data_IF_757740110456
#
_entry.id   IF_757740110456
#
_cell.length_a   1.000
_cell.length_b   1.000
_cell.length_c   1.000
_cell.angle_alpha   90.00
_cell.angle_beta   90.00
_cell.angle_gamma   90.00
#
_symmetry.space_group_name_H-M   'P 1'
#
loop_
_entity.id
_entity.type
_entity.pdbx_description
1 polymer ?
#
# COMPACT_ATOMS: atom_id res chain seq x y z
N UNK A 1 -26.77 3.58 -3.88
CA UNK A 1 -25.54 3.60 -2.79
C UNK A 1 -24.69 4.96 -3.22
N UNK A 2 -24.61 5.80 -2.94
CA UNK A 2 -23.49 6.95 -3.37
C UNK A 2 -22.30 6.94 -2.80
N UNK A 3 -21.51 6.09 -3.38
CA UNK A 3 -20.08 6.35 -2.73
C UNK A 3 -19.25 7.97 -3.29
N UNK A 4 -19.52 8.57 -1.87
CA UNK A 4 -19.31 10.07 -1.76
C UNK A 4 -17.60 9.49 -2.16
N UNK A 5 -17.86 10.53 -3.02
CA UNK A 5 -16.18 10.87 -3.88
C UNK A 5 -15.26 12.22 -3.24
N UNK A 6 -14.41 11.77 -2.46
CA UNK A 6 -13.99 12.05 -1.61
C UNK A 6 -12.80 12.99 -2.24
N UNK A 7 -12.54 14.73 -2.76
CA UNK A 7 -11.75 15.41 -2.78
C UNK A 7 -10.51 15.25 -3.33
N UNK A 8 -10.38 15.38 -4.70
CA UNK A 8 -9.32 15.48 -5.44
C UNK A 8 -7.72 16.44 -5.03
N UNK A 9 -6.27 15.45 -5.13
CA UNK A 9 -5.53 15.86 -6.03
C UNK A 9 -5.25 14.36 -7.16
N UNK A 10 -5.08 14.49 -8.11
CA UNK A 10 -4.78 14.01 -9.21
C UNK A 10 -3.46 12.65 -8.73
N UNK A 11 -4.83 11.65 -8.88
CA UNK A 11 -3.59 10.48 -8.29
C UNK A 11 -4.84 9.47 -7.50
N UNK A 12 -5.37 10.29 -6.66
CA UNK A 12 -6.67 9.59 -5.98
C UNK A 12 -7.87 8.52 -6.43
N UNK A 13 -8.23 7.30 -6.22
CA UNK A 13 -9.04 6.57 -6.91
C UNK A 13 -10.71 7.20 -6.61
N UNK A 14 -11.09 8.17 -7.49
CA UNK A 14 -12.27 8.85 -7.67
C UNK A 14 -13.70 7.75 -7.56
N UNK A 15 -13.52 6.51 -8.19
CA UNK A 15 -14.35 5.19 -8.34
C UNK A 15 -13.94 4.27 -7.28
N UNK A 16 -14.97 3.48 -6.92
CA UNK A 16 -14.77 2.40 -6.09
C UNK A 16 -14.89 1.28 -6.28
N UNK A 17 -14.34 0.82 -7.86
CA UNK A 17 -14.66 0.20 -8.81
C UNK A 17 -13.25 -1.44 -8.11
N UNK A 18 -13.80 -2.51 -8.03
CA UNK A 18 -13.16 -3.73 -7.68
C UNK A 18 -11.61 -3.73 -7.79
N UNK A 19 -10.77 -3.70 -6.91
CA UNK A 19 -9.36 -3.66 -7.32
C UNK A 19 -9.06 -2.93 -8.28
N UNK A 20 -9.35 -1.80 -8.05
CA UNK A 20 -9.36 -0.59 -8.82
C UNK A 20 -7.83 -0.41 -9.05
N UNK A 21 -7.02 0.08 -7.64
CA UNK A 21 -6.08 0.19 -7.57
C UNK A 21 -4.69 -0.43 -8.32
N UNK A 22 -5.40 -1.77 -7.82
CA UNK A 22 -4.10 -2.76 -8.09
C UNK A 22 -4.33 -3.07 -9.47
N UNK A 23 -5.30 -3.36 -10.42
CA UNK A 23 -5.32 -3.45 -11.67
C UNK A 23 -4.76 -2.55 -12.62
N UNK A 24 -4.95 -0.97 -11.89
CA UNK A 24 -4.60 1.05 -12.62
C UNK A 24 -3.00 0.16 -12.54
N UNK A 25 -2.28 0.04 -11.20
CA UNK A 25 -1.08 0.02 -11.04
C UNK A 25 -0.43 -1.22 -11.93
N UNK A 26 -0.81 -2.10 -12.02
CA UNK A 26 0.12 -3.11 -12.66
C UNK A 26 -0.38 -2.68 -14.38
N UNK A 27 -1.53 -2.89 -14.69
CA UNK A 27 -1.68 -3.08 -16.34
C UNK A 27 -1.60 -1.64 -16.55
N UNK A 28 -2.02 -0.65 -15.94
CA UNK A 28 -1.98 0.55 -16.42
C UNK A 28 -0.71 1.27 -16.92
N UNK A 29 0.46 1.21 -15.67
CA UNK A 29 1.63 1.33 -15.19
C UNK A 29 2.51 0.84 -15.39
N UNK A 30 2.11 -0.27 -15.66
CA UNK A 30 3.74 -1.70 -15.45
C UNK A 30 4.52 -1.43 -14.48
N UNK A 31 3.56 -1.28 -13.16
CA UNK A 31 4.30 -1.10 -11.46
C UNK A 31 3.73 -1.42 -10.77
N UNK A 32 3.44 -2.72 -10.71
CA UNK A 32 2.31 -3.30 -9.93
C UNK A 32 3.03 -3.49 -8.69
N UNK A 33 2.25 -3.39 -6.96
CA UNK A 33 1.78 -3.20 -6.06
C UNK A 33 2.93 -4.81 -5.61
N UNK A 34 3.71 -4.38 -4.32
CA UNK A 34 4.47 -5.41 -3.84
C UNK A 34 3.69 -6.36 -3.20
N UNK A 35 3.67 -7.31 -3.02
CA UNK A 35 3.06 -8.85 -2.76
C UNK A 35 1.93 -9.17 -3.75
N UNK A 36 1.44 -7.92 -4.73
CA UNK A 36 -0.25 -8.49 -5.71
C UNK A 36 0.18 -9.45 -6.38
N UNK A 37 0.22 -10.70 -5.94
CA UNK A 37 0.39 -11.90 -7.14
C UNK A 37 -0.42 -12.19 -7.92
N UNK A 38 -2.02 -11.73 -7.62
CA UNK A 38 -3.11 -11.98 -8.50
C UNK A 38 -2.51 -10.48 -9.76
N UNK A 39 -2.47 -9.93 -10.15
CA UNK A 39 -2.33 -9.13 -10.72
C UNK A 39 -0.46 -8.66 -11.46
N UNK A 40 0.18 -9.19 -11.13
CA UNK A 40 1.97 -9.34 -11.51
C UNK A 40 2.16 -9.64 -12.47
N UNK A 41 0.95 -11.11 -12.72
CA UNK A 41 1.98 -11.64 -14.25
C UNK A 41 0.05 -11.34 -15.07
N UNK A 42 0.64 -11.49 -16.15
CA UNK A 42 -0.42 -11.06 -17.01
C UNK A 42 -1.92 -12.27 -17.78
N UNK A 43 -0.52 -13.52 -17.56
CA UNK A 43 -1.10 -14.64 -18.21
C UNK A 43 -1.27 -15.99 -16.75
N UNK A 44 -1.23 -16.06 -15.65
CA UNK A 44 -0.77 -17.07 -14.80
C UNK A 44 -1.18 -16.73 -13.77
N UNK A 45 -1.31 -17.07 -12.90
CA UNK A 45 -1.72 -17.25 -11.35
C UNK A 45 -0.35 -17.66 -10.46
N UNK A 46 0.72 -16.62 -10.48
CA UNK A 46 1.80 -17.02 -9.99
C UNK A 46 2.40 -16.19 -9.09
N UNK A 47 3.03 -16.67 -8.50
CA UNK A 47 3.75 -15.61 -7.17
C UNK A 47 4.49 -14.67 -7.92
N UNK A 48 4.57 -12.70 -7.85
CA UNK A 48 4.97 -11.94 -8.28
C UNK A 48 6.23 -12.21 -8.22
N UNK A 49 7.06 -12.12 -9.62
CA UNK A 49 8.43 -12.15 -10.00
C UNK A 49 8.95 -10.76 -9.65
N UNK A 50 10.40 -10.60 -8.66
CA UNK A 50 11.56 -9.94 -7.93
C UNK A 50 12.67 -9.26 -8.95
N UNK A 51 12.87 -8.44 -8.82
CA UNK A 51 14.48 -8.89 -9.47
C UNK A 51 15.36 -9.25 -8.37
N UNK A 52 16.29 -9.67 -8.75
CA UNK A 52 17.24 -10.01 -7.73
C UNK A 52 17.78 -8.86 -6.41
N UNK A 53 17.98 -7.95 -7.06
CA UNK A 53 18.33 -6.69 -6.24
C UNK A 53 17.48 -6.29 -5.51
N UNK A 54 15.96 -6.77 -5.38
CA UNK A 54 14.62 -6.35 -4.37
C UNK A 54 14.95 -7.67 -4.00
N UNK A 55 14.81 -8.69 -3.99
CA UNK A 55 15.06 -9.56 -2.83
C UNK A 55 15.79 -9.56 -2.40
N UNK A 56 17.19 -9.24 -2.48
CA UNK A 56 18.14 -9.14 -1.18
C UNK A 56 18.05 -8.18 -0.35
N UNK A 57 17.62 -7.04 -0.77
CA UNK A 57 17.01 -6.34 -0.07
C UNK A 57 16.02 -6.38 0.93
N UNK A 58 15.04 -6.93 0.50
CA UNK A 58 13.74 -7.36 1.25
C UNK A 58 13.88 -8.62 2.15
N UNK A 59 15.48 -9.47 1.75
CA UNK A 59 15.76 -10.57 2.35
C UNK A 59 15.24 -11.78 2.30
N UNK A 60 14.15 -11.96 1.41
CA UNK A 60 14.07 -12.91 0.53
C UNK A 60 14.13 -14.11 -0.57
N UNK A 61 14.24 -15.33 -1.18
CA UNK A 61 14.25 -15.98 -1.77
C UNK A 61 13.36 -15.58 -2.30
N UNK A 62 13.20 -16.38 -3.97
CA UNK A 62 12.68 -15.90 -5.13
C UNK A 62 11.04 -16.85 -4.72
N UNK A 63 11.54 -17.88 -3.94
CA UNK A 63 11.14 -19.61 -3.78
C UNK A 63 9.36 -18.83 -2.02
N UNK A 64 10.32 -17.83 -1.48
CA UNK A 64 9.34 -17.24 -0.85
C UNK A 64 8.62 -16.27 -0.75
N UNK A 65 8.56 -15.54 -2.18
CA UNK A 65 8.02 -14.41 -2.61
C UNK A 65 6.49 -14.38 -2.41
N UNK A 66 5.55 -15.85 -2.50
CA UNK A 66 4.38 -16.21 -2.29
C UNK A 66 4.35 -15.36 -0.95
N UNK A 67 4.82 -15.46 -0.11
CA UNK A 67 4.94 -14.63 1.37
C UNK A 67 4.78 -13.61 1.87
N UNK A 68 5.22 -12.74 1.02
CA UNK A 68 5.47 -11.45 0.75
C UNK A 68 3.88 -10.98 0.59
N UNK A 69 3.36 -10.03 1.99
CA UNK A 69 2.27 -9.39 2.05
C UNK A 69 1.88 -7.83 1.01
N UNK A 70 0.57 -7.97 0.46
CA UNK A 70 0.07 -7.38 -0.42
C UNK A 70 0.29 -5.39 0.23
N UNK A 71 1.12 -5.03 -0.38
CA UNK A 71 1.55 -3.53 0.60
C UNK A 71 0.72 -2.76 -0.52
N UNK A 72 -0.58 -2.61 -0.10
CA UNK A 72 -1.69 -1.32 0.08
C UNK A 72 -2.48 -1.22 1.19
N UNK A 73 -2.19 0.30 1.58
CA UNK A 73 -2.95 0.66 2.99
C UNK A 73 -3.93 1.67 2.48
N UNK A 74 -5.13 1.99 3.52
CA UNK A 74 -5.35 3.00 3.27
C UNK A 74 -5.24 3.50 4.71
N UNK A 75 -4.86 4.95 4.01
CA UNK A 75 -3.85 5.89 4.85
C UNK A 75 -4.54 6.60 5.26
N UNK A 76 -5.50 7.06 5.37
CA UNK A 76 -6.44 8.45 5.33
C UNK A 76 -7.95 8.27 5.15
N UNK A 77 -8.88 8.59 5.64
CA UNK A 77 -10.48 8.74 5.12
C UNK A 77 -10.68 10.03 5.87
N UNK A 78 -11.05 11.04 4.74
CA UNK A 78 -12.19 12.44 5.19
C UNK A 78 -13.06 12.10 5.23
N UNK A 79 -14.35 12.44 5.89
CA UNK A 79 -16.08 11.96 5.81
C UNK A 79 -15.96 13.64 5.92
N UNK A 80 -17.11 13.37 4.98
CA UNK A 80 -17.88 15.33 5.32
C UNK A 80 -18.73 15.26 6.80
N UNK A 81 -19.35 16.27 6.90
CA UNK A 81 -20.30 16.39 8.02
C UNK A 81 -21.41 15.53 7.87
N UNK A 82 -21.40 14.53 8.71
CA UNK A 82 -22.65 13.45 8.83
C UNK A 82 -23.45 14.12 10.05
N UNK A 83 -24.86 14.03 9.79
CA UNK A 83 -25.56 14.10 11.26
C UNK A 83 -25.79 14.88 12.15
N UNK A 84 -25.47 15.45 13.17
CA UNK A 84 -25.30 16.39 14.01
C UNK A 84 -23.94 17.15 13.99
N UNK A 85 -22.74 16.35 13.40
CA UNK A 85 -22.00 16.94 12.88
C UNK A 85 -21.53 17.93 12.03
N UNK A 86 -21.20 19.17 12.59
CA UNK A 86 -20.97 19.91 10.99
C UNK A 86 -19.37 20.81 10.49
N UNK A 87 -18.06 19.76 11.22
CA UNK A 87 -16.91 19.72 10.21
C UNK A 87 -16.78 18.10 9.53
N UNK A 88 -15.89 18.28 9.03
CA UNK A 88 -15.02 17.30 8.22
C UNK A 88 -14.76 15.98 9.51
N UNK A 89 -14.40 14.72 9.45
CA UNK A 89 -13.55 13.94 10.02
C UNK A 89 -12.73 13.13 9.39
N UNK A 90 -11.07 13.31 9.86
CA UNK A 90 -10.20 12.94 9.05
C UNK A 90 -9.70 11.72 10.05
N UNK A 91 -9.63 10.69 9.33
CA UNK A 91 -9.41 9.23 10.08
C UNK A 91 -7.69 9.09 9.53
N UNK A 92 -7.03 8.79 10.04
CA UNK A 92 -5.65 8.60 9.68
C UNK A 92 -4.81 7.14 10.49
N UNK A 93 -4.39 6.26 9.68
CA UNK A 93 -3.64 5.04 10.14
C UNK A 93 -2.62 4.89 9.93
N UNK A 94 -1.68 4.98 10.97
CA UNK A 94 -0.13 4.18 10.81
C UNK A 94 -0.20 2.99 10.28
N UNK A 95 0.97 2.76 9.36
CA UNK A 95 1.09 1.68 8.47
C UNK A 95 1.36 0.43 9.33
N UNK A 96 1.14 -0.46 8.72
CA UNK A 96 1.32 -2.46 9.18
C UNK A 96 2.74 -2.02 9.60
N UNK A 97 3.33 -2.87 10.59
CA UNK A 97 5.14 -2.88 10.60
C UNK A 97 5.46 -3.50 9.28
N UNK A 98 5.11 -4.36 8.83
CA UNK A 98 5.53 -5.24 7.77
C UNK A 98 5.97 -4.31 6.70
N UNK A 99 5.11 -3.43 6.46
CA UNK A 99 4.70 -2.27 5.15
C UNK A 99 6.33 -1.28 5.80
N UNK A 100 6.27 -0.80 6.96
CA UNK A 100 7.41 0.07 7.52
C UNK A 100 8.52 -0.41 6.94
N UNK A 101 9.36 -1.84 7.56
CA UNK A 101 9.82 -2.41 7.66
C UNK A 101 10.73 -2.98 6.09
N UNK A 102 9.79 -2.96 5.18
CA UNK A 102 9.93 -3.17 3.30
C UNK A 102 10.08 -2.08 2.95
N UNK A 103 9.64 -0.98 3.61
CA UNK A 103 10.17 1.03 2.72
C UNK A 103 11.31 0.58 3.56
N UNK A 104 12.07 0.46 4.78
CA UNK A 104 13.07 0.87 5.53
C UNK A 104 14.30 -0.07 4.77
N UNK A 105 13.94 -0.95 4.09
CA UNK A 105 14.68 -2.64 3.44
C UNK A 105 15.20 -1.71 1.94
N UNK A 106 14.06 -1.42 2.06
CA UNK A 106 13.79 -0.82 -0.31
C UNK A 106 14.84 0.92 -0.10
N UNK A 107 15.08 1.06 0.83
CA UNK A 107 15.37 2.37 0.93
C UNK A 107 14.67 3.51 0.53
N UNK A 108 12.84 3.19 1.00
CA UNK A 108 12.40 4.08 0.70
C UNK A 108 11.17 5.12 2.03
N UNK A 109 11.12 6.14 1.57
CA UNK A 109 10.78 7.12 2.99
C UNK A 109 9.03 7.12 2.55
N UNK A 110 8.67 7.22 4.02
CA UNK A 110 7.06 7.70 4.20
C UNK A 110 7.68 9.59 4.34
N UNK A 111 6.41 10.05 3.32
CA UNK A 111 6.29 11.16 3.44
C UNK A 111 6.03 12.06 4.81
N UNK A 112 6.93 12.88 5.55
CA UNK A 112 6.52 13.15 6.73
C UNK A 112 5.07 14.10 6.98
N UNK A 113 4.43 13.41 7.51
CA UNK A 113 3.59 14.28 8.10
C UNK A 113 3.76 14.91 9.33
N UNK A 114 3.58 16.00 9.15
CA UNK A 114 3.84 16.81 10.12
C UNK A 114 2.97 16.38 11.80
N UNK A 115 3.78 16.03 12.09
CA UNK A 115 3.66 15.62 13.64
C UNK A 115 2.91 15.27 14.44
N UNK A 116 3.04 13.54 14.91
CA UNK A 116 2.30 13.66 16.08
C UNK A 116 2.96 11.96 16.95
N UNK A 117 4.36 11.47 17.40
CA UNK A 117 4.30 10.97 18.57
C UNK A 117 4.33 9.48 18.02
N UNK A 118 5.59 9.36 18.18
CA UNK A 118 6.66 7.84 18.28
C UNK A 118 6.01 6.52 17.57
N UNK A 119 6.69 5.72 17.00
CA UNK A 119 7.18 4.41 17.39
C UNK A 119 8.33 3.56 16.76
N UNK A 120 9.57 3.34 17.44
CA UNK A 120 10.91 2.74 17.02
C UNK A 120 10.25 1.55 17.28
N UNK A 121 9.94 0.91 15.70
CA UNK A 121 9.40 -0.63 15.59
C UNK A 121 10.98 -1.47 14.71
N UNK A 122 12.14 -2.19 15.55
CA UNK A 122 12.67 -3.01 15.62
C UNK A 122 11.87 -3.72 14.36
N UNK A 123 13.21 -4.00 13.17
CA UNK A 123 12.50 -5.28 12.13
C UNK A 123 12.92 -6.54 12.45
N UNK A 124 12.60 -7.39 12.89
CA UNK A 124 13.17 -9.05 12.95
C UNK A 124 13.17 -9.09 11.49
N UNK A 125 14.82 -9.58 11.84
CA UNK A 125 15.12 -11.23 10.78
C UNK A 125 14.62 -12.41 10.60
N UNK A 126 13.77 -12.39 9.95
CA UNK A 126 13.79 -13.76 9.57
C UNK A 126 15.00 -14.69 9.18
N UNK A 127 15.42 -15.45 10.41
CA UNK A 127 17.08 -16.80 10.16
C UNK A 127 16.17 -17.26 8.78
#
# INVERSE_FOLDING_TARGET
MDLVVINKPYGLPVHGVKHQLRVHLSFGLDCPILGDHKYSDWNKLAPQKLSLGTLKKVGLQQAKARHIPLHLHARQLILPALGSRKEELNLVCKPPRYFVCSLRRLDLWMPSQDQNGDDEAGCVRAQ
#
